data_IF_453506597867
#
_entry.id   IF_453506597867
#
_cell.length_a   1.000
_cell.length_b   1.000
_cell.length_c   1.000
_cell.angle_alpha   90.00
_cell.angle_beta   90.00
_cell.angle_gamma   90.00
#
_symmetry.space_group_name_H-M   'P 1'
#
loop_
_entity.id
_entity.type
_entity.pdbx_description
1 polymer ?
#
# COMPACT_ATOMS: atom_id res chain seq x y z
N UNK A 1 -0.47 38.29 2.13
CA UNK A 1 -0.36 38.09 0.59
C UNK A 1 -0.20 36.95 -0.02
N UNK A 2 -1.32 36.14 -0.49
CA UNK A 2 -1.32 34.40 -0.94
C UNK A 2 -0.82 35.11 -2.27
N UNK A 3 0.31 33.98 -2.73
CA UNK A 3 0.69 33.91 -4.01
C UNK A 3 0.19 33.55 -4.23
N UNK A 4 -1.01 33.78 -5.52
CA UNK A 4 -2.02 32.81 -6.65
C UNK A 4 -1.14 31.94 -7.47
N UNK A 5 -0.58 30.88 -6.81
CA UNK A 5 0.05 29.80 -7.56
C UNK A 5 -0.68 29.14 -8.99
N UNK A 6 -1.19 29.89 -10.21
CA UNK A 6 -1.67 29.29 -10.69
C UNK A 6 -0.88 27.59 -11.65
N UNK A 7 -1.51 26.22 -11.40
CA UNK A 7 -1.20 25.16 -11.30
C UNK A 7 -1.28 25.13 -13.09
N UNK A 8 0.04 24.96 -13.02
CA UNK A 8 0.62 24.25 -14.44
C UNK A 8 -0.27 23.43 -14.63
N UNK A 9 -1.05 23.41 -16.16
CA UNK A 9 -1.76 22.73 -16.92
C UNK A 9 -1.41 22.67 -18.07
N UNK A 10 -1.23 21.16 -18.72
CA UNK A 10 -1.21 20.86 -20.11
C UNK A 10 -1.89 19.81 -20.63
N UNK A 11 -2.21 19.73 -21.91
CA UNK A 11 -2.79 18.81 -22.71
C UNK A 11 -1.95 17.68 -23.27
N UNK A 12 -1.84 16.62 -23.02
CA UNK A 12 -1.13 15.44 -23.51
C UNK A 12 -2.24 14.08 -24.12
N UNK A 13 -1.57 13.72 -25.29
CA UNK A 13 -1.97 13.19 -26.28
C UNK A 13 -1.30 11.49 -25.99
N UNK A 14 -0.04 11.52 -25.32
CA UNK A 14 0.81 10.43 -25.40
C UNK A 14 1.33 10.10 -24.20
N UNK A 15 0.79 8.77 -23.65
CA UNK A 15 1.86 7.96 -22.30
C UNK A 15 3.48 8.51 -22.24
N UNK A 16 3.95 8.46 -23.50
CA UNK A 16 5.58 9.33 -23.20
C UNK A 16 5.35 11.01 -22.34
N UNK A 17 4.50 11.44 -23.29
CA UNK A 17 4.64 12.76 -22.92
C UNK A 17 4.33 13.23 -21.85
N UNK A 18 2.86 12.65 -20.97
CA UNK A 18 2.98 12.68 -19.64
C UNK A 18 3.25 12.19 -18.83
N UNK A 19 4.66 10.59 -18.57
CA UNK A 19 5.50 10.74 -18.34
C UNK A 19 6.69 11.62 -18.22
N UNK A 20 7.04 12.43 -19.03
CA UNK A 20 8.10 13.03 -19.05
C UNK A 20 7.24 14.76 -18.22
N UNK A 21 6.17 14.75 -18.29
CA UNK A 21 5.76 15.93 -17.48
C UNK A 21 5.45 15.56 -15.88
N UNK A 22 5.38 14.50 -15.80
CA UNK A 22 5.69 14.12 -14.47
C UNK A 22 6.34 14.02 -13.90
N UNK A 23 7.71 13.07 -14.55
CA UNK A 23 9.37 13.77 -13.81
C UNK A 23 9.49 15.18 -13.57
N UNK A 24 9.51 15.88 -15.21
CA UNK A 24 9.81 17.42 -14.04
C UNK A 24 8.47 17.81 -13.65
N UNK A 25 7.56 17.63 -13.13
CA UNK A 25 6.53 17.88 -11.31
C UNK A 25 7.39 17.35 -10.56
N UNK A 26 7.83 16.19 -10.63
CA UNK A 26 8.55 16.01 -9.66
C UNK A 26 9.80 16.26 -8.57
N UNK A 27 10.83 16.73 -9.73
CA UNK A 27 11.86 17.54 -10.25
C UNK A 27 11.54 18.74 -9.48
N UNK A 28 10.24 19.40 -10.26
CA UNK A 28 10.44 20.74 -9.40
C UNK A 28 9.46 20.33 -7.99
N UNK A 29 9.44 19.43 -7.29
CA UNK A 29 9.39 19.51 -5.52
C UNK A 29 7.57 19.19 -5.38
N UNK A 30 6.97 19.17 -6.97
CA UNK A 30 5.39 18.62 -6.47
C UNK A 30 5.66 16.89 -6.07
N UNK A 31 4.34 17.41 -5.57
CA UNK A 31 4.26 15.52 -5.09
C UNK A 31 3.51 14.46 -6.17
N UNK A 32 3.61 14.97 -7.13
CA UNK A 32 3.20 14.28 -8.32
C UNK A 32 1.88 14.90 -9.63
N UNK A 33 1.06 14.37 -10.40
CA UNK A 33 0.71 15.38 -11.31
C UNK A 33 -1.05 14.43 -10.79
N UNK A 34 -1.87 15.14 -11.28
CA UNK A 34 -3.44 14.59 -11.96
C UNK A 34 -3.88 14.76 -13.02
N UNK A 35 -4.22 13.26 -13.44
CA UNK A 35 -4.78 13.37 -15.08
C UNK A 35 -6.67 12.81 -14.61
N UNK A 36 -6.58 14.00 -15.89
CA UNK A 36 -8.33 14.33 -16.45
C UNK A 36 -8.35 14.24 -17.72
N UNK A 37 -8.99 13.15 -17.99
CA UNK A 37 -10.02 12.79 -19.41
C UNK A 37 -10.70 14.14 -19.86
N UNK A 38 -10.22 14.99 -20.59
CA UNK A 38 -11.19 15.71 -21.37
C UNK A 38 -12.73 15.73 -21.54
N UNK A 39 -13.27 14.11 -21.91
CA UNK A 39 -14.59 14.03 -22.64
C UNK A 39 -14.90 13.71 -20.70
N UNK A 40 -14.39 13.26 -19.64
CA UNK A 40 -15.00 13.60 -18.58
C UNK A 40 -16.18 14.64 -17.80
N UNK A 41 -17.14 14.39 -17.53
CA UNK A 41 -17.95 15.69 -16.81
C UNK A 41 -17.71 15.51 -15.66
N UNK A 42 -17.91 16.63 -14.76
CA UNK A 42 -17.84 16.98 -13.47
C UNK A 42 -19.06 16.38 -12.97
N UNK A 43 -19.00 15.71 -11.91
CA UNK A 43 -19.85 15.27 -10.69
C UNK A 43 -19.73 15.15 -9.70
N UNK A 44 -20.20 16.09 -8.93
CA UNK A 44 -19.99 16.66 -7.35
C UNK A 44 -20.11 15.58 -6.12
N UNK A 45 -19.42 15.52 -5.74
CA UNK A 45 -20.16 14.06 -4.30
C UNK A 45 -19.53 12.63 -4.55
N UNK A 46 -19.38 12.65 -6.33
CA UNK A 46 -18.67 10.98 -6.42
C UNK A 46 -17.28 10.91 -6.94
N UNK A 47 -16.08 9.73 -6.51
CA UNK A 47 -15.07 9.56 -7.39
C UNK A 47 -15.49 8.83 -8.96
N UNK A 48 -15.38 9.86 -10.09
CA UNK A 48 -15.91 9.83 -11.18
C UNK A 48 -14.55 9.07 -11.76
N UNK A 49 -14.62 7.72 -12.95
CA UNK A 49 -13.71 8.05 -13.70
C UNK A 49 -13.13 8.57 -14.85
N UNK A 50 -12.22 8.74 -14.72
CA UNK A 50 -11.70 9.62 -15.87
C UNK A 50 -10.49 11.00 -15.04
N UNK A 51 -10.53 10.82 -13.43
CA UNK A 51 -9.71 12.21 -12.82
C UNK A 51 -8.58 11.30 -11.93
N UNK A 52 -7.30 10.62 -12.00
CA UNK A 52 -5.92 9.72 -11.57
C UNK A 52 -5.37 10.93 -10.92
N UNK A 53 -5.07 10.65 -9.51
CA UNK A 53 -3.64 11.42 -9.48
C UNK A 53 -2.75 10.18 -9.62
N UNK A 54 -1.52 11.00 -10.12
CA UNK A 54 -0.33 10.16 -10.12
C UNK A 54 1.05 10.84 -9.34
N UNK A 55 1.17 9.40 -8.43
CA UNK A 55 2.65 9.95 -7.64
C UNK A 55 2.95 8.80 -7.30
N UNK A 56 4.46 8.94 -6.82
CA UNK A 56 5.13 8.17 -6.36
C UNK A 56 5.42 7.53 -5.47
N UNK A 57 5.76 6.12 -5.59
CA UNK A 57 5.89 5.01 -4.42
C UNK A 57 7.27 5.74 -4.09
N UNK A 58 6.96 6.45 -3.20
CA UNK A 58 8.59 6.77 -1.84
C UNK A 58 9.49 5.98 -1.90
N UNK A 59 8.78 5.14 -0.97
CA UNK A 59 9.96 3.73 -0.26
C UNK A 59 8.43 2.63 -0.31
N UNK A 60 9.11 1.65 0.03
CA UNK A 60 8.59 0.02 0.39
C UNK A 60 9.30 -0.14 1.56
N UNK A 61 8.38 -0.93 2.49
CA UNK A 61 8.49 -1.65 3.53
C UNK A 61 8.21 -3.27 3.23
N UNK A 62 9.35 -3.93 3.74
CA UNK A 62 9.47 -5.33 3.37
C UNK A 62 8.48 -5.84 5.02
N UNK A 63 7.23 -6.28 4.74
CA UNK A 63 6.68 -6.86 6.22
C UNK A 63 6.16 -8.05 6.16
N UNK A 64 6.00 -8.54 7.30
CA UNK A 64 5.23 -10.12 7.60
C UNK A 64 3.91 -10.05 7.88
N UNK A 65 3.72 -10.72 6.92
CA UNK A 65 1.71 -11.29 7.32
C UNK A 65 1.97 -12.18 8.86
N UNK A 66 0.90 -11.60 9.85
CA UNK A 66 0.46 -12.15 11.06
C UNK A 66 -0.67 -12.65 11.23
N UNK A 67 -1.73 -12.35 10.55
CA UNK A 67 -3.09 -12.96 10.46
C UNK A 67 -3.89 -12.09 8.98
N UNK A 68 -4.57 -12.69 8.77
CA UNK A 68 -5.67 -12.08 7.77
C UNK A 68 -7.24 -12.40 7.86
N UNK A 69 -8.42 -11.53 7.40
CA UNK A 69 -9.57 -11.37 7.67
C UNK A 69 -10.15 -12.60 6.16
N UNK A 70 -10.82 -13.36 6.55
CA UNK A 70 -11.91 -14.09 5.39
C UNK A 70 -12.80 -12.89 4.31
N UNK A 71 -12.61 -12.53 3.19
CA UNK A 71 -13.33 -11.76 2.35
C UNK A 71 -14.96 -11.77 2.33
N UNK A 72 -16.01 -11.20 1.97
CA UNK A 72 -17.34 -11.27 1.73
C UNK A 72 -17.40 -11.13 0.55
N UNK A 73 -18.72 -12.06 0.27
CA UNK A 73 -19.55 -11.67 -1.42
C UNK A 73 -18.48 -12.19 -1.96
N UNK A 74 -17.97 -12.11 -3.23
CA UNK A 74 -17.11 -12.46 -4.46
C UNK A 74 -15.65 -13.11 -3.77
N UNK A 75 -15.24 -12.38 -2.87
CA UNK A 75 -14.18 -12.95 -2.11
C UNK A 75 -14.45 -13.74 -1.02
N UNK A 76 -15.77 -14.47 -0.40
CA UNK A 76 -15.99 -15.36 0.68
C UNK A 76 -15.24 -16.33 0.90
N UNK A 77 -14.71 -17.35 -0.15
CA UNK A 77 -13.70 -17.98 -0.14
C UNK A 77 -11.64 -17.91 -0.23
N UNK A 78 -11.73 -16.31 0.25
CA UNK A 78 -10.23 -15.74 -0.17
C UNK A 78 -9.82 -15.42 1.36
N UNK A 79 -9.14 -15.35 1.57
CA UNK A 79 -8.25 -14.70 2.68
C UNK A 79 -8.20 -13.03 1.85
N UNK A 80 -8.86 -11.77 2.37
CA UNK A 80 -8.84 -11.02 1.31
C UNK A 80 -8.34 -9.53 2.02
N UNK A 81 -7.90 -9.43 3.61
CA UNK A 81 -7.23 -8.70 4.57
C UNK A 81 -6.44 -9.16 4.63
N UNK A 82 -5.23 -8.70 4.99
CA UNK A 82 -3.86 -9.08 5.80
C UNK A 82 -2.96 -8.12 6.52
N UNK A 83 -3.04 -8.80 7.78
CA UNK A 83 -2.69 -7.72 8.69
C UNK A 83 -0.79 -8.02 9.02
N UNK A 84 -0.54 -6.48 8.88
CA UNK A 84 1.04 -6.83 8.88
C UNK A 84 1.69 -6.66 9.59
N UNK A 85 3.10 -7.14 10.04
CA UNK A 85 4.10 -6.33 11.30
C UNK A 85 4.67 -6.07 10.89
N UNK A 86 5.52 -5.23 11.38
CA UNK A 86 7.42 -4.65 11.25
C UNK A 86 7.87 -5.68 12.49
N UNK A 87 9.45 -5.86 12.45
CA UNK A 87 9.83 -6.58 13.59
C UNK A 87 10.84 -5.41 14.66
N UNK A 88 10.79 -5.85 15.69
CA UNK A 88 11.21 -4.88 17.17
C UNK A 88 12.35 -6.30 17.59
N UNK A 89 13.24 -6.14 17.81
CA UNK A 89 14.30 -7.04 18.41
C UNK A 89 13.61 -8.38 18.11
N UNK A 90 13.03 -9.37 18.82
CA UNK A 90 12.79 -10.31 18.81
C UNK A 90 11.10 -10.49 18.74
N UNK A 91 10.46 -9.41 18.53
CA UNK A 91 8.62 -9.24 18.73
C UNK A 91 8.39 -8.98 17.30
N UNK A 92 6.93 -9.08 17.16
CA UNK A 92 6.48 -8.51 15.52
C UNK A 92 5.50 -7.64 16.16
N UNK A 93 5.53 -6.14 16.00
CA UNK A 93 4.68 -5.15 15.82
C UNK A 93 3.98 -4.96 14.54
N UNK A 94 1.86 -5.11 15.08
CA UNK A 94 1.55 -4.60 13.65
C UNK A 94 1.55 -3.68 13.36
N UNK A 95 1.50 -2.99 12.00
CA UNK A 95 1.38 -1.86 11.51
C UNK A 95 0.73 -1.39 10.31
N UNK A 96 -0.26 -2.45 10.12
CA UNK A 96 -1.19 -2.16 9.46
C UNK A 96 -2.18 -3.28 8.94
N UNK A 97 -3.44 -2.92 7.88
CA UNK A 97 -4.13 -4.01 7.29
C UNK A 97 -3.67 -3.91 5.63
N UNK A 98 -3.27 -4.20 4.66
CA UNK A 98 -3.64 -4.72 3.67
C UNK A 98 -4.54 -5.29 2.48
N UNK A 99 -5.08 -4.97 1.49
CA UNK A 99 -6.10 -5.60 0.75
C UNK A 99 -5.84 -5.21 -0.54
N UNK A 100 -4.74 -4.23 -1.16
CA UNK A 100 -5.05 -3.81 -2.26
C UNK A 100 -3.70 -3.78 -2.87
N UNK A 101 -3.56 -3.97 -4.61
CA UNK A 101 -2.15 -4.55 -4.71
C UNK A 101 -2.56 -6.36 -5.36
N UNK A 102 -3.17 -6.81 -4.97
CA UNK A 102 -3.91 -8.14 -5.04
C UNK A 102 -5.15 -8.18 -6.23
N UNK A 103 -4.47 -9.18 -7.30
CA UNK A 103 -5.79 -9.40 -8.64
C UNK A 103 -6.10 -10.36 -8.09
N UNK A 104 -7.61 -10.34 -8.44
CA UNK A 104 -8.65 -11.59 -8.57
C UNK A 104 -7.94 -12.59 -10.40
N UNK A 105 -7.69 -12.64 -10.16
CA UNK A 105 -6.98 -13.15 -11.58
C UNK A 105 -5.75 -12.59 -12.46
N UNK A 106 -4.85 -13.50 -13.13
CA UNK A 106 -4.06 -12.93 -14.44
C UNK A 106 -2.86 -12.16 -13.61
N UNK A 107 -2.20 -12.26 -12.73
CA UNK A 107 -0.92 -11.69 -12.23
C UNK A 107 -0.44 -12.01 -11.23
N UNK A 108 0.56 -12.10 -11.02
CA UNK A 108 1.77 -12.60 -10.13
C UNK A 108 1.42 -12.74 -8.72
N UNK A 109 0.38 -11.87 -8.15
CA UNK A 109 0.17 -12.27 -6.91
C UNK A 109 -1.27 -11.86 -6.58
N UNK A 110 -1.96 -12.97 -6.47
CA UNK A 110 -3.41 -13.40 -6.62
C UNK A 110 -3.69 -13.60 -5.06
N UNK A 111 -5.37 -13.34 -4.90
CA UNK A 111 -6.03 -13.87 -3.56
C UNK A 111 -5.93 -15.01 -3.35
N UNK A 112 -6.22 -16.07 -4.60
CA UNK A 112 -6.45 -17.48 -4.46
C UNK A 112 -4.68 -18.22 -4.09
N UNK A 113 -3.61 -17.27 -4.45
CA UNK A 113 -2.19 -17.84 -4.18
C UNK A 113 -1.74 -17.06 -3.12
N UNK A 114 -2.28 -16.17 -2.81
CA UNK A 114 -1.95 -15.54 -1.16
C UNK A 114 -2.80 -17.10 -0.05
N UNK A 115 -4.01 -16.93 -0.24
CA UNK A 115 -4.85 -18.40 0.26
C UNK A 115 -4.70 -19.21 0.38
N UNK A 116 -3.90 -19.68 -0.26
CA UNK A 116 -3.46 -21.50 -0.51
C UNK A 116 -2.01 -21.30 0.01
N UNK A 117 -1.39 -20.49 0.11
CA UNK A 117 0.19 -20.07 0.88
C UNK A 117 -0.37 -19.94 2.33
N UNK A 118 -1.11 -19.20 2.66
CA UNK A 118 -1.55 -19.03 4.11
C UNK A 118 -2.45 -20.09 4.89
N UNK A 119 -3.40 -20.43 4.19
CA UNK A 119 -3.77 -21.62 4.87
C UNK A 119 -3.15 -22.61 5.34
N UNK A 120 -2.03 -23.19 4.93
CA UNK A 120 -1.34 -24.05 6.10
C UNK A 120 -1.03 -23.70 7.46
N UNK A 121 -0.68 -22.07 7.56
CA UNK A 121 0.14 -21.23 8.29
C UNK A 121 -0.74 -20.91 9.51
N UNK A 122 -2.61 -21.00 9.17
CA UNK A 122 -3.23 -20.67 10.05
C UNK A 122 -3.07 -21.78 11.34
N UNK A 123 -2.92 -20.95 12.86
CA UNK A 123 -2.70 -20.94 13.93
C UNK A 123 -4.43 -21.16 14.95
N UNK A 124 -4.90 -19.90 14.34
CA UNK A 124 -6.31 -19.86 15.23
C UNK A 124 -7.11 -19.41 14.03
N UNK A 125 -8.66 -19.45 14.63
CA UNK A 125 -9.77 -18.97 13.59
C UNK A 125 -10.48 -18.61 14.94
N UNK A 126 -10.98 -17.38 14.73
CA UNK A 126 -12.32 -16.24 15.34
C UNK A 126 -12.89 -15.53 14.44
N UNK A 127 -13.89 -16.46 14.01
CA UNK A 127 -14.72 -15.82 13.33
C UNK A 127 -14.69 -15.63 11.60
N UNK A 128 -14.28 -14.50 11.06
CA UNK A 128 -13.25 -14.02 9.99
C UNK A 128 -11.77 -13.76 9.82
N UNK A 129 -11.66 -13.69 11.05
CA UNK A 129 -10.16 -13.32 11.31
C UNK A 129 -9.51 -14.81 11.49
N UNK A 130 -7.93 -14.57 11.00
CA UNK A 130 -6.97 -15.81 11.04
C UNK A 130 -5.89 -15.19 11.54
N UNK A 131 -5.36 -15.89 12.91
CA UNK A 131 -3.79 -15.98 13.32
C UNK A 131 -3.16 -17.23 12.54
N UNK A 132 -1.76 -16.16 12.20
CA UNK A 132 -0.69 -17.19 10.93
C UNK A 132 0.14 -17.09 12.06
N UNK A 133 0.83 -18.27 11.44
CA UNK A 133 2.37 -18.29 11.65
C UNK A 133 3.26 -17.35 10.73
N UNK A 134 4.15 -16.66 11.24
CA UNK A 134 4.60 -15.46 10.19
C UNK A 134 5.61 -16.10 9.48
N UNK A 135 5.62 -15.60 8.50
CA UNK A 135 6.43 -16.87 7.13
C UNK A 135 6.39 -15.88 5.95
N UNK A 136 5.10 -15.51 5.26
CA UNK A 136 4.58 -14.83 4.01
C UNK A 136 5.65 -13.58 4.44
N UNK A 137 6.35 -13.02 3.86
CA UNK A 137 6.89 -11.70 3.89
C UNK A 137 6.60 -10.89 2.08
N UNK A 138 5.62 -9.83 2.56
CA UNK A 138 5.08 -9.13 1.33
C UNK A 138 6.40 -7.60 1.10
N UNK A 139 6.58 -7.16 -0.11
CA UNK A 139 6.88 -5.59 -0.28
C UNK A 139 5.52 -4.66 -0.30
N UNK A 140 5.33 -3.84 0.58
CA UNK A 140 4.54 -2.83 1.08
C UNK A 140 4.66 -1.58 0.57
N UNK A 141 4.13 -0.92 -0.97
CA UNK A 141 4.49 0.39 -0.77
C UNK A 141 2.87 1.08 -0.18
N UNK A 142 3.32 2.51 0.63
CA UNK A 142 2.64 3.58 1.39
C UNK A 142 2.67 4.79 0.24
N UNK A 143 1.63 5.52 0.81
CA UNK A 143 1.67 6.66 0.88
C UNK A 143 2.54 7.87 2.04
N UNK A 144 2.36 7.14 3.20
CA UNK A 144 2.94 7.48 4.19
C UNK A 144 2.82 7.42 5.68
N UNK A 145 3.35 7.36 6.43
CA UNK A 145 3.41 6.64 7.73
C UNK A 145 3.20 7.68 8.68
N UNK A 146 1.66 6.97 9.74
CA UNK A 146 1.17 8.06 10.67
C UNK A 146 1.04 7.47 11.94
N UNK A 147 1.16 8.08 12.83
CA UNK A 147 0.92 7.58 14.43
C UNK A 147 -0.23 7.06 14.50
N UNK A 148 -0.36 5.99 15.29
CA UNK A 148 -1.41 4.95 15.61
C UNK A 148 -1.19 4.82 16.71
N UNK A 149 -2.65 4.76 17.73
CA UNK A 149 -3.25 3.78 18.77
C UNK A 149 -3.48 2.23 18.84
N UNK A 150 -4.22 2.27 17.53
CA UNK A 150 -4.61 0.86 17.13
C UNK A 150 -3.82 -0.16 16.99
N UNK A 151 -2.40 0.15 16.55
CA UNK A 151 -1.33 -0.82 15.84
C UNK A 151 -0.25 -0.74 16.95
N UNK A 152 0.12 -1.95 17.37
CA UNK A 152 1.55 -2.37 18.30
C UNK A 152 2.41 -1.50 18.26
N UNK A 153 3.02 -1.54 16.68
CA UNK A 153 4.05 -0.19 16.85
C UNK A 153 3.64 1.25 16.73
N UNK A 154 2.62 1.57 17.19
CA UNK A 154 2.44 2.85 17.18
C UNK A 154 2.30 3.88 16.32
N UNK A 155 2.48 2.87 15.28
CA UNK A 155 2.44 3.51 13.43
C UNK A 155 1.56 2.92 12.99
N UNK A 156 0.84 3.93 11.52
CA UNK A 156 0.10 2.72 10.75
C UNK A 156 0.82 3.67 8.86
N UNK A 157 0.26 2.62 8.29
CA UNK A 157 0.52 2.69 7.27
C UNK A 157 -0.40 3.45 6.51
N UNK A 158 -0.54 4.72 5.86
CA UNK A 158 -1.71 5.14 4.80
C UNK A 158 -1.52 4.78 3.31
N UNK A 159 -3.24 4.14 2.81
CA UNK A 159 -3.26 3.66 1.84
C UNK A 159 -2.03 2.43 1.61
N UNK A 160 -2.02 1.64 2.44
CA UNK A 160 -0.87 0.08 2.24
C UNK A 160 -1.47 -0.60 0.86
N UNK A 161 -0.47 -0.29 -0.21
CA UNK A 161 -0.42 -1.61 -1.21
C UNK A 161 0.73 -2.46 -1.60
N UNK A 162 0.18 -4.00 -1.93
CA UNK A 162 1.07 -4.79 -2.10
C UNK A 162 1.52 -4.70 -3.30
N UNK A 163 3.40 -4.57 -3.36
CA UNK A 163 3.90 -4.37 -4.59
C UNK A 163 4.84 -5.43 -4.44
N UNK A 164 5.01 -6.47 -4.24
CA UNK A 164 5.43 -8.18 -4.63
C UNK A 164 5.28 -8.88 -3.50
N UNK A 165 5.47 -9.67 -3.87
CA UNK A 165 5.69 -10.84 -2.76
C UNK A 165 7.29 -11.49 -2.69
N UNK A 166 7.62 -11.59 -1.48
CA UNK A 166 8.85 -11.42 -1.46
C UNK A 166 9.54 -12.90 -0.69
N UNK A 167 9.82 -13.81 -1.83
CA UNK A 167 10.32 -15.31 -1.76
C UNK A 167 11.79 -15.12 -1.20
N UNK A 168 12.11 -14.84 -1.51
CA UNK A 168 13.79 -14.25 -1.48
C UNK A 168 14.24 -14.42 0.35
N UNK A 169 12.84 -13.43 0.79
CA UNK A 169 13.60 -13.40 2.58
C UNK A 169 12.87 -14.39 3.51
N UNK A 170 13.50 -13.97 4.26
CA UNK A 170 13.50 -14.73 5.85
C UNK A 170 13.05 -13.42 7.10
N UNK A 171 12.73 -14.46 8.10
CA UNK A 171 12.11 -14.01 9.14
C UNK A 171 13.24 -12.40 9.71
N UNK A 172 14.63 -12.54 9.33
CA UNK A 172 15.65 -11.52 9.67
C UNK A 172 15.69 -10.05 8.83
N UNK A 173 15.05 -10.76 7.85
CA UNK A 173 15.24 -9.56 6.65
C UNK A 173 14.22 -8.36 6.82
N UNK A 174 12.96 -9.11 7.79
CA UNK A 174 11.78 -7.76 7.73
C UNK A 174 12.32 -6.37 8.25
N UNK A 175 11.72 -5.67 7.77
CA UNK A 175 11.74 -3.94 7.98
C UNK A 175 11.79 -4.11 9.46
N UNK A 176 12.70 -3.24 10.37
CA UNK A 176 12.19 -3.03 11.47
C UNK A 176 11.61 -2.02 12.15
N UNK A 177 11.18 -1.35 13.85
CA UNK A 177 10.33 -0.12 13.82
C UNK A 177 11.73 0.62 13.42
N UNK A 178 12.65 0.65 13.93
CA UNK A 178 13.69 1.78 13.70
C UNK A 178 13.72 2.03 12.34
N UNK A 179 13.95 1.25 10.99
CA UNK A 179 13.58 2.02 9.63
C UNK A 179 12.59 3.12 9.37
N UNK A 180 10.86 2.07 10.34
CA UNK A 180 9.64 2.60 10.13
C UNK A 180 9.79 3.67 10.48
N UNK A 181 10.29 4.03 11.67
CA UNK A 181 10.49 5.56 12.62
C UNK A 181 11.54 6.30 11.81
N UNK A 182 12.36 6.18 11.61
CA UNK A 182 13.13 6.60 10.28
C UNK A 182 12.27 7.53 9.72
N UNK A 183 11.65 6.94 8.41
CA UNK A 183 11.25 7.14 7.75
C UNK A 183 9.85 8.14 8.32
N UNK A 184 9.28 7.58 9.19
CA UNK A 184 8.68 8.73 9.67
C UNK A 184 8.84 9.85 10.13
N UNK A 185 10.10 10.30 10.63
CA UNK A 185 10.64 11.14 10.84
C UNK A 185 11.79 12.64 9.38
N UNK A 186 11.68 11.82 8.80
CA UNK A 186 12.29 11.77 7.36
C UNK A 186 11.14 12.37 6.52
N UNK A 187 9.73 11.50 6.23
CA UNK A 187 8.59 12.52 5.43
C UNK A 187 8.00 13.40 5.87
N UNK A 188 7.96 14.01 6.88
CA UNK A 188 7.37 15.39 7.33
C UNK A 188 8.66 16.80 6.98
N UNK A 189 10.04 16.28 6.58
CA UNK A 189 10.41 17.47 5.56
C UNK A 189 10.07 17.82 4.74
#
# INVERSE_FOLDING_TARGET
>A
KTKNTNTKKIVKKSKKEMNEFYKRSLGEGNEGIMIKSLESKYVPGRRVGGWVKLKPIKETLDLVIIGADWGEGKRANWLASFTLACRDKNELLTIGKVGTGISEKDADITFDLLTKELKPLIKETDGKHVILKPKIILEIGYEEIQTSPTYKSGYALRFPKVVNLRKDLGFTDIDDLIKVEKIFKTQRK
#
